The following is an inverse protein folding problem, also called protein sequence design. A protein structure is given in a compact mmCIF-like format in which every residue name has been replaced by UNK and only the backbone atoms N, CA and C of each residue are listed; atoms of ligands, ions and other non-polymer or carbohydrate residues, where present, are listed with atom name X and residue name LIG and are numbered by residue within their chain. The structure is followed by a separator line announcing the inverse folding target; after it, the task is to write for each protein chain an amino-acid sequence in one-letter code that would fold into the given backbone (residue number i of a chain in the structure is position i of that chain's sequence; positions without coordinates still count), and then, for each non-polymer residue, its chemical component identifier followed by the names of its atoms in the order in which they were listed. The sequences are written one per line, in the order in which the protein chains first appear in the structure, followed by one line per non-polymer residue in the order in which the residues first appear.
data_IF_952193692705
#
_entry.id   IF_952193692705
#
_cell.length_a   1.000
_cell.length_b   1.000
_cell.length_c   1.000
_cell.angle_alpha   90.00
_cell.angle_beta   90.00
_cell.angle_gamma   90.00
#
_symmetry.space_group_name_H-M   'P 1'
#
loop_
_entity.id
_entity.type
_entity.pdbx_description
1 polymer ?
#
# COMPACT_ATOMS: atom_id res chain seq x y z
N UNK A 1 -24.98 -39.16 -22.11
CA UNK A 1 -25.15 -38.22 -21.43
C UNK A 1 -25.69 -37.11 -21.51
N UNK A 2 -27.03 -36.60 -20.78
CA UNK A 2 -27.96 -35.70 -21.78
C UNK A 2 -27.65 -34.22 -21.63
N UNK A 3 -27.26 -33.25 -22.55
CA UNK A 3 -27.67 -32.18 -22.43
C UNK A 3 -27.44 -31.29 -21.45
N UNK A 4 -28.30 -31.83 -20.38
CA UNK A 4 -28.77 -31.18 -19.25
C UNK A 4 -27.77 -31.22 -18.02
N UNK A 5 -27.39 -32.94 -18.09
CA UNK A 5 -26.31 -33.09 -17.28
C UNK A 5 -24.87 -32.47 -17.40
N UNK A 6 -24.67 -32.05 -18.58
CA UNK A 6 -23.80 -31.34 -19.45
C UNK A 6 -23.43 -29.70 -18.73
N UNK A 7 -24.54 -29.11 -18.76
CA UNK A 7 -25.01 -28.11 -18.20
C UNK A 7 -24.61 -27.50 -17.00
N UNK A 8 -25.82 -28.85 -16.21
CA UNK A 8 -25.30 -29.13 -14.64
C UNK A 8 -23.64 -29.23 -14.56
N UNK A 9 -22.66 -29.57 -14.71
CA UNK A 9 -21.62 -30.32 -14.48
C UNK A 9 -20.68 -28.94 -14.86
N UNK A 10 -21.07 -28.39 -15.92
CA UNK A 10 -20.26 -27.07 -16.28
C UNK A 10 -20.72 -26.01 -15.04
N UNK A 11 -22.10 -25.72 -15.13
CA UNK A 11 -22.81 -25.09 -13.41
C UNK A 11 -21.92 -25.22 -12.30
N UNK A 12 -21.66 -26.18 -12.11
CA UNK A 12 -21.05 -26.89 -10.63
C UNK A 12 -19.44 -26.11 -11.06
N UNK A 13 -18.71 -26.64 -12.04
CA UNK A 13 -17.40 -26.17 -12.29
C UNK A 13 -17.13 -24.54 -12.15
N UNK A 14 -17.77 -23.79 -12.94
CA UNK A 14 -17.78 -22.37 -12.90
C UNK A 14 -18.00 -21.75 -11.73
N UNK A 15 -19.05 -22.24 -10.69
CA UNK A 15 -19.13 -22.07 -9.22
C UNK A 15 -18.32 -21.91 -8.46
N UNK A 16 -17.71 -23.57 -8.46
CA UNK A 16 -16.40 -23.65 -8.11
C UNK A 16 -15.16 -23.01 -8.15
N UNK A 17 -15.02 -22.71 -9.75
CA UNK A 17 -13.65 -21.94 -9.73
C UNK A 17 -14.22 -20.12 -9.47
N UNK A 18 -15.08 -19.76 -9.55
CA UNK A 18 -16.13 -18.59 -8.90
C UNK A 18 -15.76 -18.33 -7.53
N UNK A 19 -15.71 -19.21 -6.86
CA UNK A 19 -15.52 -19.52 -5.60
C UNK A 19 -14.31 -19.25 -4.84
N UNK A 20 -13.39 -19.78 -5.56
CA UNK A 20 -11.72 -19.53 -5.51
C UNK A 20 -11.22 -18.07 -5.63
N UNK A 21 -11.87 -17.36 -6.19
CA UNK A 21 -11.19 -15.71 -6.69
C UNK A 21 -12.07 -14.86 -5.84
N UNK A 22 -13.11 -15.12 -5.10
CA UNK A 22 -13.75 -14.54 -3.99
C UNK A 22 -12.50 -13.83 -2.89
N UNK A 23 -12.27 -12.26 -2.62
CA UNK A 23 -11.59 -11.96 -1.61
C UNK A 23 -12.33 -12.11 0.02
N UNK A 24 -11.54 -13.14 0.78
CA UNK A 24 -12.53 -13.32 2.39
C UNK A 24 -13.24 -12.11 2.76
N UNK A 25 -14.17 -12.55 3.82
CA UNK A 25 -15.07 -11.34 4.42
C UNK A 25 -14.33 -10.81 5.58
N UNK A 26 -13.15 -11.54 5.72
CA UNK A 26 -12.56 -11.12 6.97
C UNK A 26 -11.93 -9.80 6.67
N UNK A 27 -11.08 -10.07 5.12
CA UNK A 27 -10.26 -8.56 4.71
C UNK A 27 -11.64 -7.54 4.07
N UNK A 28 -12.66 -7.31 4.36
CA UNK A 28 -13.67 -6.08 4.14
C UNK A 28 -14.28 -5.17 4.93
N UNK A 29 -13.44 -5.88 6.38
CA UNK A 29 -13.79 -5.37 7.49
C UNK A 29 -12.91 -3.94 7.38
N UNK A 30 -13.03 -2.57 8.03
CA UNK A 30 -12.24 -1.79 8.61
C UNK A 30 -11.30 -1.64 9.38
N UNK A 31 -9.83 -1.33 9.09
CA UNK A 31 -8.78 -1.48 9.60
C UNK A 31 -9.13 -1.20 11.38
N UNK A 32 -8.78 -2.09 12.77
CA UNK A 32 -9.09 -1.76 13.55
C UNK A 32 -7.49 -1.75 14.44
N UNK A 33 -7.57 0.01 14.68
CA UNK A 33 -6.59 0.15 15.74
C UNK A 33 -7.00 -0.93 17.51
N UNK A 34 -8.12 -0.40 17.92
CA UNK A 34 -8.34 -1.01 19.35
C UNK A 34 -7.85 -0.17 20.53
N UNK A 35 -8.12 -0.35 21.95
CA UNK A 35 -7.97 0.37 22.73
C UNK A 35 -6.40 0.36 23.61
N UNK A 36 -5.82 -0.66 22.93
CA UNK A 36 -3.99 -0.35 23.20
C UNK A 36 -3.36 0.50 22.66
N UNK A 37 -2.41 1.40 23.22
CA UNK A 37 -1.70 2.56 22.99
C UNK A 37 -0.03 2.45 22.54
N UNK A 38 -0.18 0.46 21.48
CA UNK A 38 1.04 0.44 20.90
C UNK A 38 1.20 1.32 19.96
N UNK A 39 2.53 0.91 19.18
CA UNK A 39 2.96 1.67 17.92
C UNK A 39 3.01 0.68 16.70
N UNK A 40 2.02 -0.29 16.27
CA UNK A 40 2.72 -1.97 16.06
C UNK A 40 2.12 -1.38 14.37
N UNK A 41 3.39 -1.44 13.39
CA UNK A 41 2.75 -1.44 12.12
C UNK A 41 2.15 -2.52 11.19
N UNK A 42 1.09 -2.52 11.65
CA UNK A 42 0.57 -3.51 10.37
C UNK A 42 -0.17 -3.49 9.12
N UNK A 43 -0.82 -4.44 8.21
CA UNK A 43 -1.23 -4.10 6.59
C UNK A 43 -2.72 -4.32 6.96
N UNK A 44 -3.43 -3.78 6.08
CA UNK A 44 -4.97 -3.93 5.97
C UNK A 44 -5.13 -3.71 4.69
N UNK A 45 -6.17 -4.68 4.15
CA UNK A 45 -6.86 -4.73 2.56
C UNK A 45 -7.47 -3.60 2.59
N UNK A 46 -7.34 -2.82 1.62
CA UNK A 46 -8.80 -1.51 1.20
C UNK A 46 -9.35 -2.13 0.02
N UNK A 47 -10.57 -2.96 0.30
CA UNK A 47 -11.40 -3.08 -0.88
C UNK A 47 -11.58 -2.11 -1.92
N UNK A 48 -11.71 -0.29 -1.53
CA UNK A 48 -11.97 0.75 -2.34
C UNK A 48 -11.14 0.70 -3.62
N UNK A 49 -9.55 0.46 -3.18
CA UNK A 49 -8.09 0.80 -4.14
C UNK A 49 -7.94 -0.73 -4.33
N UNK A 50 -8.24 -1.99 -3.78
CA UNK A 50 -8.10 -3.16 -3.94
C UNK A 50 -6.33 -3.54 -3.67
N UNK A 51 -6.06 -2.91 -2.68
CA UNK A 51 -4.54 -2.71 -2.33
C UNK A 51 -4.30 -2.95 -0.93
N UNK A 52 -3.19 -3.51 -0.41
CA UNK A 52 -2.43 -3.60 0.51
C UNK A 52 -2.51 -2.20 1.04
N UNK A 53 -2.71 -1.94 2.20
CA UNK A 53 -2.08 -0.41 2.99
C UNK A 53 -1.83 -0.71 4.22
N UNK A 54 -0.63 0.37 4.78
CA UNK A 54 -0.42 -0.09 6.28
C UNK A 54 -1.09 0.95 7.42
N UNK A 55 -1.27 0.37 8.66
CA UNK A 55 -2.00 1.05 9.54
C UNK A 55 -0.98 1.02 10.75
N UNK A 56 -1.55 1.70 11.81
CA UNK A 56 -0.90 1.77 12.97
C UNK A 56 -1.92 0.69 13.75
N UNK A 57 -1.11 -0.34 14.30
CA UNK A 57 -2.04 -1.07 15.45
C UNK A 57 -1.74 -0.90 16.69
N UNK A 58 -2.93 -0.51 17.44
CA UNK A 58 -2.67 -0.29 19.15
C UNK A 58 -2.39 -1.26 19.79
N UNK A 59 -2.31 -3.00 19.43
CA UNK A 59 -1.58 -3.80 20.29
C UNK A 59 -2.87 -4.58 20.67
N UNK A 60 -3.49 -4.51 21.07
CA UNK A 60 -5.18 -5.18 20.94
C UNK A 60 -6.42 -4.80 20.60
N UNK A 61 -7.49 -5.36 20.58
CA UNK A 61 -8.81 -5.69 20.38
C UNK A 61 -8.87 -5.52 18.42
N UNK A 62 -8.27 -5.87 17.70
CA UNK A 62 -7.98 -5.95 16.35
C UNK A 62 -9.38 -6.14 15.68
N UNK A 63 -8.82 -6.63 14.22
CA UNK A 63 -9.82 -7.39 13.84
C UNK A 63 -9.29 -8.25 12.59
N UNK A 64 -9.54 -8.98 11.89
CA UNK A 64 -8.89 -10.24 11.20
C UNK A 64 -8.34 -9.41 9.57
N UNK A 65 -8.35 -8.23 9.22
CA UNK A 65 -8.22 -7.93 8.66
C UNK A 65 -6.82 -6.56 9.12
N UNK A 66 -5.92 -7.70 9.38
CA UNK A 66 -4.45 -7.30 9.86
C UNK A 66 -3.47 -8.00 9.79
N UNK A 67 -2.45 -7.47 8.88
CA UNK A 67 -1.24 -8.26 8.73
C UNK A 67 0.25 -7.89 9.00
N UNK A 68 1.17 -9.07 9.21
CA UNK A 68 2.01 -8.06 9.61
C UNK A 68 3.10 -8.01 8.38
N UNK A 69 2.68 -8.12 7.37
CA UNK A 69 3.73 -7.96 5.65
C UNK A 69 2.77 -7.79 5.04
N UNK A 70 3.23 -6.82 3.82
CA UNK A 70 2.25 -6.66 2.68
C UNK A 70 1.89 -7.16 1.50
N UNK A 71 3.00 -8.69 1.79
CA UNK A 71 2.73 -10.04 1.64
C UNK A 71 1.65 -10.72 1.61
N UNK A 72 1.34 -10.83 3.18
CA UNK A 72 0.76 -11.95 3.66
C UNK A 72 -0.46 -11.08 3.67
N UNK A 73 -0.61 -9.83 3.17
CA UNK A 73 -1.93 -8.99 3.27
C UNK A 73 -2.56 -9.70 2.00
N UNK A 74 -1.89 -9.63 0.68
CA UNK A 74 -1.67 -9.50 -0.57
C UNK A 74 -2.22 -11.31 -0.87
N UNK A 75 -1.63 -12.63 -0.55
CA UNK A 75 -1.60 -13.50 -0.28
C UNK A 75 -2.75 -14.26 0.28
N UNK A 76 -3.54 -13.11 1.63
CA UNK A 76 -4.63 -13.34 2.00
C UNK A 76 -6.05 -12.94 0.83
N UNK A 77 -5.72 -11.70 0.80
CA UNK A 77 -7.41 -11.09 0.49
C UNK A 77 -7.27 -10.76 -1.27
N UNK A 78 -6.15 -11.39 -1.84
CA UNK A 78 -6.24 -11.00 -3.29
C UNK A 78 -6.23 -12.27 -4.38
N UNK A 79 -6.98 -13.19 -3.77
CA UNK A 79 -6.78 -14.98 -4.50
C UNK A 79 -6.35 -14.76 -5.68
N UNK A 80 -5.43 -15.78 -6.61
CA UNK A 80 -5.88 -15.77 -7.77
C UNK A 80 -4.54 -14.35 -8.53
N UNK A 81 -4.22 -13.25 -7.84
CA UNK A 81 -3.47 -12.39 -7.99
C UNK A 81 -2.22 -12.65 -8.27
N UNK A 82 -1.16 -12.03 -8.64
CA UNK A 82 -0.10 -12.17 -8.54
C UNK A 82 0.45 -11.27 -7.39
N UNK A 83 1.28 -12.41 -6.40
CA UNK A 83 1.95 -11.24 -5.27
C UNK A 83 2.80 -10.02 -5.86
N UNK A 84 2.68 -8.74 -5.47
CA UNK A 84 3.52 -7.50 -5.71
C UNK A 84 3.63 -6.94 -4.99
N UNK A 85 4.73 -6.50 -3.79
CA UNK A 85 4.54 -5.80 -3.34
C UNK A 85 5.44 -4.70 -3.88
N UNK A 86 4.58 -3.72 -2.93
CA UNK A 86 5.83 -1.87 -3.16
C UNK A 86 6.19 -1.50 -2.26
N UNK A 87 5.17 -1.21 -1.28
CA UNK A 87 5.11 -0.34 0.25
C UNK A 87 6.15 -1.23 1.32
N UNK A 88 6.25 -2.51 0.69
CA UNK A 88 7.07 -3.37 2.04
C UNK A 88 8.66 -3.22 1.42
N UNK A 89 8.90 -2.75 -0.25
CA UNK A 89 10.24 -2.99 -0.79
C UNK A 89 11.32 -1.84 -0.24
N UNK A 90 12.51 -2.27 0.47
CA UNK A 90 13.19 -1.32 0.95
C UNK A 90 13.07 -0.16 -0.08
N UNK A 91 13.44 1.27 0.54
CA UNK A 91 13.91 1.92 -0.86
C UNK A 91 15.21 1.94 -1.27
N UNK A 92 15.60 2.15 -2.26
CA UNK A 92 16.63 2.05 -3.21
C UNK A 92 18.08 2.87 -2.65
N UNK A 93 18.91 1.98 -2.84
CA UNK A 93 20.32 2.53 -1.98
C UNK A 93 21.26 2.87 -3.15
N UNK A 94 22.39 3.73 -3.31
CA UNK A 94 23.41 3.74 -3.87
C UNK A 94 23.25 4.99 -4.62
N UNK A 95 24.60 5.34 -5.39
CA UNK A 95 24.64 6.27 -6.36
C UNK A 95 25.05 5.81 -8.00
N UNK A 96 24.15 5.66 -8.89
CA UNK A 96 24.48 5.53 -10.10
C UNK A 96 23.57 6.21 -11.12
N UNK A 97 24.17 6.71 -12.31
CA UNK A 97 23.53 7.82 -13.16
C UNK A 97 23.31 9.12 -12.66
N UNK A 98 21.97 9.72 -13.37
CA UNK A 98 21.41 10.81 -12.62
C UNK A 98 21.22 10.54 -11.20
N UNK A 99 21.46 11.83 -10.08
CA UNK A 99 20.74 11.81 -9.02
C UNK A 99 19.26 12.28 -9.13
N UNK A 100 18.31 11.39 -8.99
CA UNK A 100 16.57 11.81 -8.53
C UNK A 100 16.51 11.48 -7.65
N UNK A 101 15.28 12.27 -7.25
CA UNK A 101 14.71 12.22 -5.89
C UNK A 101 13.03 11.16 -5.90
N UNK A 102 13.10 10.54 -5.12
CA UNK A 102 11.43 10.14 -4.38
C UNK A 102 10.89 10.52 -2.95
N UNK A 103 9.89 9.67 -3.36
CA UNK A 103 9.05 9.27 -1.67
C UNK A 103 8.99 7.95 -1.76
N UNK A 104 9.11 7.21 -0.59
CA UNK A 104 9.53 5.95 -0.26
C UNK A 104 8.47 5.70 1.36
N UNK A 105 7.86 4.66 0.78
CA UNK A 105 7.08 4.28 2.60
C UNK A 105 8.49 3.38 3.16
N UNK A 106 8.13 3.79 4.53
CA UNK A 106 8.40 3.48 5.43
C UNK A 106 7.81 2.85 6.63
N UNK A 107 7.71 1.29 6.48
CA UNK A 107 6.98 0.55 6.77
C UNK A 107 7.04 0.50 8.64
N UNK A 108 8.11 0.56 9.20
CA UNK A 108 8.41 1.40 10.78
C UNK A 108 7.56 2.47 10.92
N UNK A 109 7.72 3.42 10.07
CA UNK A 109 7.59 4.50 10.51
C UNK A 109 5.88 4.82 10.33
N UNK A 110 5.51 3.99 9.41
CA UNK A 110 3.83 3.91 9.05
C UNK A 110 3.76 4.99 8.45
N UNK A 111 4.57 6.19 7.57
CA UNK A 111 4.44 7.05 6.50
C UNK A 111 5.59 7.18 5.78
N UNK A 112 5.14 8.40 4.41
CA UNK A 112 6.71 8.20 3.70
C UNK A 112 7.50 9.22 3.75
N UNK A 113 8.72 9.21 3.03
CA UNK A 113 9.87 10.18 3.49
C UNK A 113 10.43 10.48 1.98
N UNK A 114 10.87 11.30 1.74
CA UNK A 114 11.77 11.84 0.75
C UNK A 114 13.13 10.72 1.38
N UNK A 115 13.78 11.05 0.12
CA UNK A 115 14.77 9.92 -0.29
C UNK A 115 15.70 10.58 -1.88
N UNK A 116 17.50 10.88 -1.96
CA UNK A 116 17.76 10.75 -3.42
C UNK A 116 18.72 9.47 -2.99
N UNK A 117 18.22 9.02 -4.32
CA UNK A 117 18.67 7.87 -5.37
C UNK A 117 18.94 7.72 -6.94
N UNK A 118 20.35 6.94 -7.12
CA UNK A 118 20.24 7.15 -8.53
C UNK A 118 19.09 6.40 -9.58
N UNK A 119 18.89 7.43 -10.68
CA UNK A 119 17.72 6.36 -11.55
C UNK A 119 17.40 5.60 -11.72
N UNK A 120 18.95 4.99 -11.65
CA UNK A 120 19.86 3.53 -11.97
C UNK A 120 18.67 1.95 -11.39
N UNK A 121 18.51 2.43 -10.35
CA UNK A 121 18.05 2.29 -9.17
C UNK A 121 16.53 2.24 -8.73
N UNK A 122 15.87 2.12 -9.43
CA UNK A 122 14.40 2.73 -9.03
C UNK A 122 13.72 1.23 -9.01
N UNK A 123 12.86 1.25 -8.11
CA UNK A 123 11.74 0.26 -7.51
C UNK A 123 10.41 0.52 -7.34
N UNK A 124 9.35 -0.14 -7.01
CA UNK A 124 8.36 0.05 -6.73
C UNK A 124 8.28 1.23 -5.15
N UNK A 125 8.77 0.89 -4.92
CA UNK A 125 8.37 2.06 -3.34
C UNK A 125 9.29 3.06 -3.77
N UNK A 126 9.29 4.09 -5.13
CA UNK A 126 9.61 5.15 -5.25
C UNK A 126 8.67 5.90 -6.43
N UNK A 127 7.84 6.39 -5.32
CA UNK A 127 6.43 7.25 -5.65
C UNK A 127 7.03 8.91 -6.10
N UNK A 128 6.56 9.70 -6.73
CA UNK A 128 6.81 10.79 -7.44
C UNK A 128 6.44 12.20 -6.38
N UNK A 129 5.09 11.69 -5.23
CA UNK A 129 4.64 13.02 -4.33
C UNK A 129 4.67 11.75 -3.68
N UNK A 130 4.43 13.03 -1.91
CA UNK A 130 4.28 12.37 -0.86
C UNK A 130 2.45 11.87 -0.72
N UNK A 131 1.94 12.68 -1.02
CA UNK A 131 -0.16 11.88 -1.42
C UNK A 131 -0.06 10.69 -1.97
N UNK A 132 0.72 10.92 -3.53
CA UNK A 132 0.52 9.26 -4.43
C UNK A 132 1.45 8.23 -3.15
N UNK A 133 2.69 8.06 -2.70
CA UNK A 133 2.63 7.41 -1.32
C UNK A 133 2.04 7.08 -0.50
N UNK A 134 1.57 8.15 -0.13
CA UNK A 134 0.50 7.95 1.29
C UNK A 134 -0.75 7.64 1.03
N UNK A 135 -1.26 7.72 -0.03
CA UNK A 135 -2.46 7.29 -0.51
C UNK A 135 -2.35 5.89 -1.34
N UNK A 136 -1.19 5.29 -1.92
CA UNK A 136 -0.81 3.59 -2.10
C UNK A 136 -0.63 2.86 -0.59
N UNK A 137 0.29 3.49 0.52
CA UNK A 137 0.95 3.11 1.35
C UNK A 137 0.40 3.21 2.77
N UNK A 138 -0.27 3.93 3.05
CA UNK A 138 -0.72 4.70 4.68
C UNK A 138 -1.71 4.23 4.26
N UNK A 139 -2.63 3.92 5.60
CA UNK A 139 -3.60 3.79 5.72
C UNK A 139 -4.27 4.98 6.35
N UNK A 140 -3.18 6.60 6.56
CA UNK A 140 -3.58 7.32 7.24
C UNK A 140 -4.78 8.23 6.17
N UNK A 141 -5.73 8.98 6.92
CA UNK A 141 -6.96 9.67 6.46
C UNK A 141 -6.51 10.59 5.52
N UNK A 142 -7.45 10.73 4.28
CA UNK A 142 -6.53 11.46 3.00
C UNK A 142 -6.64 12.94 3.52
N UNK A 143 -7.58 13.80 4.46
CA UNK A 143 -7.26 14.94 5.30
C UNK A 143 -5.78 15.64 5.77
N UNK A 144 -5.43 14.17 6.88
CA UNK A 144 -4.44 13.98 7.83
C UNK A 144 -2.95 13.93 6.59
N UNK A 145 -2.96 13.13 5.47
CA UNK A 145 -2.12 12.73 4.91
C UNK A 145 -1.62 13.92 3.75
N UNK A 146 -2.50 14.89 3.35
CA UNK A 146 -2.50 16.24 2.79
C UNK A 146 -1.75 17.07 3.98
N UNK A 147 -2.00 17.34 4.87
CA UNK A 147 -1.57 17.97 5.77
C UNK A 147 -0.24 17.86 6.24
N UNK A 148 0.16 16.39 6.45
CA UNK A 148 1.60 16.27 6.66
C UNK A 148 2.57 16.51 5.13
N UNK A 149 2.04 15.85 4.43
CA UNK A 149 2.77 16.01 2.98
C UNK A 149 3.02 17.21 2.57
N UNK A 150 2.09 18.51 3.08
CA UNK A 150 2.69 19.39 2.24
C UNK A 150 3.66 20.41 3.56
N UNK A 151 3.51 19.76 4.59
CA UNK A 151 4.68 19.68 5.66
C UNK A 151 5.71 19.30 5.28
N UNK A 152 5.80 18.22 5.15
CA UNK A 152 6.80 17.30 4.49
C UNK A 152 7.32 17.58 3.37
N UNK A 153 6.51 18.33 2.64
CA UNK A 153 7.25 18.90 1.12
C UNK A 153 7.99 19.96 0.72
N UNK A 154 7.13 21.22 2.11
CA UNK A 154 8.24 22.58 2.63
C UNK A 154 9.38 21.83 2.51
N UNK A 155 9.73 21.21 4.18
CA UNK A 155 10.85 21.16 4.42
C UNK A 155 11.73 20.64 3.57
N UNK A 156 11.21 19.91 2.47
CA UNK A 156 12.57 19.35 1.09
C UNK A 156 12.79 20.38 0.36
N UNK A 157 11.43 21.24 -0.01
CA UNK A 157 11.89 22.85 -0.49
C UNK A 157 13.19 23.01 -0.10
N UNK A 158 12.90 23.47 0.96
CA UNK A 158 13.93 24.57 2.01
C UNK A 158 15.24 23.35 2.10
N UNK A 159 15.06 22.66 2.16
CA UNK A 159 16.45 21.76 1.93
C UNK A 159 17.10 21.65 0.96
N UNK A 160 16.74 20.98 0.16
CA UNK A 160 16.94 20.87 -1.54
C UNK A 160 16.54 22.03 -2.54
N UNK A 161 16.17 23.47 -2.49
CA UNK A 161 15.94 24.32 -3.02
C UNK A 161 15.38 24.17 -4.09
N UNK A 162 14.88 25.51 -5.18
CA UNK A 162 13.77 25.61 -6.39
C UNK A 162 14.35 24.45 -7.66
N UNK A 163 14.90 23.77 -7.50
CA UNK A 163 15.21 22.72 -8.22
C UNK A 163 14.04 21.65 -8.81
N UNK A 164 13.59 21.33 -7.47
CA UNK A 164 12.70 20.53 -7.45
C UNK A 164 10.82 21.16 -6.98
N UNK A 165 10.94 22.42 -7.12
CA UNK A 165 9.47 22.98 -7.32
C UNK A 165 8.35 22.52 -8.28
N UNK A 166 8.58 21.86 -9.53
CA UNK A 166 7.97 21.52 -10.81
C UNK A 166 7.71 19.75 -10.21
N UNK A 167 7.88 19.48 -9.23
CA UNK A 167 8.13 18.04 -9.56
C UNK A 167 7.86 17.39 -7.77
N UNK A 168 7.70 17.84 -6.71
CA UNK A 168 6.53 17.29 -5.63
C UNK A 168 5.31 17.48 -5.44
N UNK A 169 4.60 17.97 -6.27
CA UNK A 169 3.49 17.62 -6.18
C UNK A 169 2.34 19.27 -5.48
N UNK A 170 2.68 20.37 -6.02
CA UNK A 170 1.59 20.92 -5.26
C UNK A 170 0.53 20.94 -6.11
N UNK A 171 -0.85 21.36 -5.63
CA UNK A 171 -1.82 21.04 -6.43
C UNK A 171 -1.85 22.11 -7.70
N UNK A 172 -2.08 21.18 -8.84
CA UNK A 172 -2.58 21.73 -10.25
C UNK A 172 -3.82 22.86 -10.25
#
# INVERSE_FOLDING_TARGET
MNIANFLILIGFLVSAHAASYQTPPGCLKLPAVGPCKAKLPRWYYDPSNKKCKAFIYGGCGGNSNNFHTEVKCQEACLPGAPVRPVCSLKPPKGKCGRRVYSWAFDSNAGRCGFFLHGECKRNANSFRSCLECMGRCSGMQPGKAQKLCLKLTAEVIEKYGNRLRPIVGGPE
#
